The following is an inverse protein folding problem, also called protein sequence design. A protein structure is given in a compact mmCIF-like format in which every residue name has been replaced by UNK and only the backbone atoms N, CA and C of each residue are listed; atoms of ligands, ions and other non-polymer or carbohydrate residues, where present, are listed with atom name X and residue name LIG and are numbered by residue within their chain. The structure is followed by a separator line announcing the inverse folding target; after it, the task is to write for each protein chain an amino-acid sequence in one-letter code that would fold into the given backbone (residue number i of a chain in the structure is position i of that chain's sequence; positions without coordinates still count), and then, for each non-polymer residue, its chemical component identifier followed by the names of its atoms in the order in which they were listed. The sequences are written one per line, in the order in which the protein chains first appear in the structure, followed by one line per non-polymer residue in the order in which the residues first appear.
data_IF_384596529665
#
_entry.id   IF_384596529665
#
_cell.length_a   1.000
_cell.length_b   1.000
_cell.length_c   1.000
_cell.angle_alpha   90.00
_cell.angle_beta   90.00
_cell.angle_gamma   90.00
#
_symmetry.space_group_name_H-M   'P 1'
#
loop_
_entity.id
_entity.type
_entity.pdbx_description
1 polymer ?
#
# COMPACT_ATOMS: atom_id res chain seq x y z
N UNK A 1 22.91 8.14 3.50
CA UNK A 1 23.25 7.56 4.18
C UNK A 1 22.70 6.55 4.69
N UNK A 2 20.93 6.48 4.85
CA UNK A 2 19.95 5.69 4.99
C UNK A 2 19.90 4.61 4.24
N UNK A 3 19.25 3.43 4.73
CA UNK A 3 19.51 2.14 4.10
C UNK A 3 17.84 1.54 4.23
N UNK A 4 17.28 1.31 2.55
CA UNK A 4 16.10 0.42 2.60
C UNK A 4 15.93 -1.05 2.44
N UNK A 5 15.48 -1.24 3.24
CA UNK A 5 15.58 -3.19 3.48
C UNK A 5 14.18 -3.92 3.23
N UNK A 6 13.97 -4.46 2.47
CA UNK A 6 12.56 -5.15 1.51
C UNK A 6 12.49 -6.44 2.70
N UNK A 7 11.23 -6.62 3.07
CA UNK A 7 10.80 -7.96 3.87
C UNK A 7 9.48 -8.51 3.26
N UNK A 8 9.74 -9.46 3.66
CA UNK A 8 8.73 -11.01 3.21
C UNK A 8 8.81 -11.11 1.78
N UNK A 9 7.34 -11.45 1.32
CA UNK A 9 7.60 -12.53 0.65
C UNK A 9 8.69 -11.95 -0.70
N UNK A 10 8.69 -13.11 -1.66
CA UNK A 10 9.93 -13.47 -3.32
C UNK A 10 9.25 -12.51 -4.17
N UNK A 11 9.69 -12.00 -4.46
CA UNK A 11 9.04 -11.35 -6.22
C UNK A 11 9.52 -12.49 -7.50
N UNK A 12 7.83 -12.44 -7.70
CA UNK A 12 7.68 -13.27 -8.85
C UNK A 12 6.85 -11.81 -10.25
N UNK A 13 6.34 -12.80 -11.40
CA UNK A 13 5.41 -11.75 -11.92
C UNK A 13 4.43 -11.03 -11.23
N UNK A 14 3.70 -11.25 -10.09
CA UNK A 14 2.46 -11.03 -9.56
C UNK A 14 2.33 -9.81 -10.29
N UNK A 15 0.76 -9.21 -10.56
CA UNK A 15 0.17 -8.02 -10.83
C UNK A 15 1.19 -6.84 -11.88
N UNK A 16 2.11 -7.44 -12.58
CA UNK A 16 2.82 -6.98 -13.73
C UNK A 16 2.06 -6.12 -14.81
N UNK A 17 0.75 -6.14 -14.87
CA UNK A 17 -0.27 -5.62 -15.43
C UNK A 17 -0.69 -4.65 -14.79
N UNK A 18 -0.35 -4.19 -13.31
CA UNK A 18 -0.89 -3.32 -12.41
C UNK A 18 -2.16 -3.21 -12.68
N UNK A 19 -2.68 -2.00 -12.33
CA UNK A 19 -4.33 -1.68 -12.12
C UNK A 19 -5.16 -1.91 -13.34
N UNK A 20 -4.52 -1.26 -14.53
CA UNK A 20 -4.85 -1.56 -15.72
C UNK A 20 -5.30 -2.93 -16.31
N UNK A 21 -4.32 -4.10 -15.78
CA UNK A 21 -4.94 -5.09 -15.46
C UNK A 21 -6.04 -5.97 -15.05
N UNK A 22 -5.98 -5.53 -13.26
CA UNK A 22 -7.25 -5.46 -12.68
C UNK A 22 -8.56 -5.10 -13.42
N UNK A 23 -8.66 -4.45 -14.00
CA UNK A 23 -9.36 -3.56 -15.00
C UNK A 23 -10.15 -4.06 -15.86
N UNK A 24 -9.19 -4.86 -16.53
CA UNK A 24 -9.71 -5.57 -17.75
C UNK A 24 -11.32 -6.70 -17.46
N UNK A 25 -11.83 -7.12 -18.18
CA UNK A 25 -12.94 -7.44 -18.51
C UNK A 25 -12.34 -9.02 -18.87
N UNK A 26 -12.06 -9.97 -17.58
CA UNK A 26 -11.73 -11.45 -17.27
C UNK A 26 -11.76 -12.31 -18.30
N UNK A 27 -11.35 -13.38 -19.35
CA UNK A 27 -11.99 -14.65 -19.71
C UNK A 27 -11.20 -15.86 -19.41
N UNK A 28 -11.69 -16.92 -19.83
CA UNK A 28 -11.44 -18.08 -19.28
C UNK A 28 -9.98 -18.13 -19.97
N UNK A 29 -10.17 -17.85 -20.71
CA UNK A 29 -8.23 -18.01 -21.43
C UNK A 29 -7.25 -17.35 -20.79
N UNK A 30 -8.10 -15.91 -19.57
CA UNK A 30 -7.02 -15.26 -19.41
C UNK A 30 -6.24 -16.06 -18.13
N UNK A 31 -6.60 -17.16 -17.50
CA UNK A 31 -5.98 -18.06 -17.00
C UNK A 31 -4.96 -18.39 -17.29
N UNK A 32 -5.06 -18.76 -18.67
CA UNK A 32 -3.65 -19.46 -19.31
C UNK A 32 -2.63 -18.78 -19.95
N UNK A 33 -3.42 -17.33 -19.93
CA UNK A 33 -2.25 -16.75 -20.64
C UNK A 33 -1.69 -15.86 -19.43
N UNK A 34 -2.32 -15.35 -18.85
CA UNK A 34 -2.32 -14.24 -17.42
C UNK A 34 -1.67 -14.98 -16.38
N UNK A 35 -1.63 -16.37 -15.52
CA UNK A 35 -1.61 -16.97 -14.74
C UNK A 35 -0.67 -16.55 -13.65
N UNK A 36 0.43 -16.65 -13.92
CA UNK A 36 1.96 -15.80 -13.74
C UNK A 36 1.59 -14.45 -12.95
N UNK A 37 0.62 -13.49 -13.88
CA UNK A 37 0.21 -12.58 -13.32
C UNK A 37 -0.24 -12.22 -12.15
N UNK A 38 -1.26 -12.91 -11.59
CA UNK A 38 -2.37 -12.98 -10.85
C UNK A 38 -1.72 -13.01 -9.65
N UNK A 39 -2.00 -11.80 -8.28
CA UNK A 39 -1.37 -11.75 -7.37
C UNK A 39 -1.67 -13.06 -6.37
N UNK A 40 -1.09 -13.30 -5.42
CA UNK A 40 -1.70 -14.96 -4.68
C UNK A 40 -0.83 -14.31 -3.31
N UNK A 41 -2.09 -14.15 -2.42
CA UNK A 41 -1.82 -13.79 -0.78
C UNK A 41 -1.20 -14.62 -0.11
N UNK A 42 -0.43 -14.30 1.22
CA UNK A 42 0.34 -15.33 1.52
C UNK A 42 0.14 -15.22 3.02
N UNK A 43 -1.12 -15.78 3.49
CA UNK A 43 -1.52 -15.36 5.15
C UNK A 43 -0.25 -15.71 5.98
N UNK A 44 0.39 -16.55 6.02
CA UNK A 44 1.44 -17.00 6.75
C UNK A 44 2.83 -15.92 7.02
N UNK A 45 2.68 -15.39 5.51
CA UNK A 45 4.47 -13.83 5.67
C UNK A 45 3.67 -13.13 6.16
N UNK A 46 2.18 -12.83 6.23
CA UNK A 46 1.68 -11.57 6.37
C UNK A 46 1.72 -11.59 7.47
N UNK A 47 1.06 -12.63 8.53
CA UNK A 47 1.61 -12.71 9.84
C UNK A 47 2.65 -12.51 10.62
N UNK A 48 3.96 -13.01 9.85
CA UNK A 48 5.07 -13.07 10.15
C UNK A 48 5.47 -11.32 10.23
N UNK A 49 5.33 -10.56 8.93
CA UNK A 49 5.05 -9.10 9.33
C UNK A 49 4.05 -8.04 10.49
N UNK A 50 3.32 -8.82 10.29
CA UNK A 50 2.79 -8.46 11.60
C UNK A 50 2.77 -8.63 13.11
N UNK A 51 3.79 -9.33 13.29
CA UNK A 51 3.93 -9.63 14.22
C UNK A 51 5.65 -8.99 14.44
N UNK A 52 6.48 -8.48 13.15
CA UNK A 52 7.74 -7.72 13.23
C UNK A 52 7.42 -6.55 13.57
N UNK A 53 6.33 -5.29 13.07
CA UNK A 53 5.61 -4.75 12.84
C UNK A 53 5.54 -4.34 14.28
N UNK A 54 4.92 -5.28 15.58
CA UNK A 54 4.01 -5.11 16.53
C UNK A 54 5.58 -5.07 17.76
N UNK A 55 6.51 -5.21 17.42
CA UNK A 55 7.44 -5.09 18.48
C UNK A 55 8.14 -3.78 18.58
N UNK A 56 8.35 -3.51 19.71
CA UNK A 56 8.74 -1.90 19.79
C UNK A 56 9.92 -1.20 19.69
N UNK A 57 11.22 -2.75 19.94
CA UNK A 57 12.61 -2.74 19.20
C UNK A 57 12.63 -2.69 17.55
N UNK A 58 11.84 -2.74 17.03
CA UNK A 58 12.22 -3.13 15.47
C UNK A 58 11.29 -1.52 14.99
N UNK A 59 10.02 -1.67 15.62
CA UNK A 59 9.24 -0.09 15.43
C UNK A 59 10.02 1.03 15.32
N UNK A 60 11.26 0.89 16.37
CA UNK A 60 11.96 2.60 16.56
C UNK A 60 12.86 2.55 16.17
N UNK A 61 13.40 1.86 15.19
CA UNK A 61 14.23 1.96 14.28
C UNK A 61 13.47 2.22 12.54
N UNK A 62 12.35 2.51 12.68
CA UNK A 62 11.87 2.74 11.21
C UNK A 62 11.91 4.06 11.29
N UNK A 63 12.39 4.94 10.34
CA UNK A 63 12.02 6.00 9.55
C UNK A 63 10.92 6.42 8.93
N UNK A 64 10.54 5.71 7.84
CA UNK A 64 9.26 5.60 6.59
C UNK A 64 9.42 3.79 6.37
N UNK A 65 8.12 3.41 6.19
CA UNK A 65 7.68 2.42 5.47
C UNK A 65 6.60 2.44 4.55
N UNK A 66 6.74 1.40 3.46
CA UNK A 66 5.66 1.17 2.78
C UNK A 66 5.56 0.05 1.93
N UNK A 67 4.03 -0.61 1.93
CA UNK A 67 3.88 -1.87 1.63
C UNK A 67 4.25 -1.95 -0.28
N UNK A 68 4.04 -2.88 -0.70
CA UNK A 68 3.88 -3.12 -2.39
C UNK A 68 2.75 -3.10 -3.01
N UNK A 69 2.29 -2.31 -3.42
CA UNK A 69 1.25 -2.55 -4.80
C UNK A 69 1.26 -1.95 -5.88
N UNK A 70 0.71 -1.95 -6.44
CA UNK A 70 0.94 -1.11 -7.91
C UNK A 70 2.21 -0.38 -8.34
N UNK A 71 2.95 -0.79 -9.07
CA UNK A 71 4.39 -0.08 -9.59
C UNK A 71 5.47 -0.82 -8.59
N UNK A 72 4.91 -1.53 -7.93
CA UNK A 72 6.21 -3.04 -7.07
C UNK A 72 7.41 -1.87 -6.54
N UNK A 73 8.61 -2.33 -6.46
CA UNK A 73 9.98 -1.73 -6.20
C UNK A 73 10.07 -0.24 -6.89
N UNK A 74 9.85 0.14 -7.50
CA UNK A 74 9.98 1.18 -8.12
C UNK A 74 9.11 2.66 -7.93
N UNK A 75 7.87 1.86 -7.13
CA UNK A 75 6.55 3.09 -6.22
C UNK A 75 7.33 2.86 -4.90
N UNK A 76 6.71 1.29 -4.38
CA UNK A 76 7.09 1.41 -2.95
C UNK A 76 7.90 1.42 -1.91
N UNK A 77 9.61 1.64 -2.85
CA UNK A 77 10.60 1.78 -2.22
C UNK A 77 10.93 3.41 -2.90
N UNK A 78 10.48 3.71 -3.78
CA UNK A 78 10.93 5.43 -4.82
C UNK A 78 10.46 6.36 -3.88
N UNK A 79 8.96 6.18 -3.23
CA UNK A 79 8.51 6.88 -2.72
C UNK A 79 8.99 7.56 -0.86
N UNK A 80 9.72 6.27 -0.28
CA UNK A 80 10.23 6.53 0.95
C UNK A 80 11.68 7.79 1.14
N UNK A 81 11.93 7.86 -0.22
CA UNK A 81 13.45 9.62 -0.31
C UNK A 81 13.31 9.81 -1.17
N UNK A 82 13.76 11.18 -1.52
CA UNK A 82 13.88 12.01 -2.54
C UNK A 82 15.23 11.60 -3.12
N UNK A 83 16.19 11.35 -2.86
CA UNK A 83 17.23 10.48 -3.64
C UNK A 83 16.80 9.20 -2.86
N UNK A 84 17.44 7.96 -4.30
CA UNK A 84 17.38 6.67 -3.78
C UNK A 84 18.51 6.04 -5.01
N UNK A 85 19.48 4.95 -4.96
CA UNK A 85 20.38 4.25 -5.25
C UNK A 85 19.65 2.77 -5.17
N UNK A 86 18.77 2.20 -6.03
CA UNK A 86 18.24 0.75 -5.75
C UNK A 86 18.93 -0.63 -6.91
N UNK A 87 19.04 -1.59 -6.05
CA UNK A 87 20.24 -2.28 -6.59
C UNK A 87 18.88 -3.89 -6.77
N UNK A 88 18.22 -3.55 -8.45
CA UNK A 88 17.31 -4.72 -8.43
C UNK A 88 18.25 -6.71 -8.37
N UNK A 89 19.57 -6.51 -8.04
CA UNK A 89 20.16 -7.71 -8.28
C UNK A 89 19.63 -8.38 -6.58
N UNK A 90 19.36 -7.80 -5.59
CA UNK A 90 19.61 -7.96 -4.04
C UNK A 90 17.45 -7.75 -4.09
N UNK A 91 16.93 -7.68 -4.59
CA UNK A 91 15.47 -7.98 -4.53
C UNK A 91 15.01 -9.36 -4.89
N UNK A 92 14.95 -10.71 -3.67
CA UNK A 92 14.60 -11.75 -3.84
C UNK A 92 13.56 -12.35 -4.54
N UNK A 93 13.70 -12.97 -5.25
CA UNK A 93 13.37 -13.58 -6.31
C UNK A 93 12.46 -15.25 -5.65
N UNK A 94 11.22 -15.29 -6.27
CA UNK A 94 10.46 -16.97 -6.30
C UNK A 94 11.44 -17.39 -7.67
N UNK A 95 11.63 -17.32 -8.36
CA UNK A 95 12.47 -18.13 -9.44
C UNK A 95 13.25 -17.12 -10.22
N UNK A 96 13.91 -17.89 -10.86
CA UNK A 96 14.70 -16.98 -11.87
C UNK A 96 13.96 -16.80 -13.52
N UNK A 97 14.70 -15.88 -13.77
CA UNK A 97 14.14 -15.37 -15.49
C UNK A 97 13.89 -14.09 -15.54
N UNK A 98 13.49 -13.74 -14.42
CA UNK A 98 12.79 -12.36 -14.50
C UNK A 98 14.00 -11.23 -14.79
N UNK A 99 13.35 -10.00 -15.77
CA UNK A 99 14.33 -9.19 -15.85
C UNK A 99 14.37 -7.88 -14.86
N UNK A 100 14.96 -7.46 -15.28
CA UNK A 100 15.32 -5.54 -14.67
C UNK A 100 13.78 -5.14 -14.29
N UNK A 101 13.16 -4.64 -15.73
CA UNK A 101 11.63 -4.36 -15.71
C UNK A 101 10.69 -5.16 -14.62
N UNK A 102 10.45 -6.47 -14.82
CA UNK A 102 9.55 -7.70 -14.00
C UNK A 102 10.16 -7.45 -12.35
N UNK A 103 11.36 -7.23 -12.36
CA UNK A 103 11.91 -7.00 -10.67
C UNK A 103 11.18 -5.47 -10.30
N UNK A 104 11.36 -4.29 -11.35
CA UNK A 104 10.90 -3.57 -10.80
C UNK A 104 9.37 -2.81 -10.49
N UNK A 105 8.82 -3.15 -11.11
CA UNK A 105 7.47 -3.61 -11.18
C UNK A 105 6.57 -4.28 -10.95
N UNK A 106 6.86 -5.44 -10.17
CA UNK A 106 6.07 -6.73 -9.71
C UNK A 106 5.46 -6.51 -8.60
N UNK A 107 4.17 -6.38 -8.32
CA UNK A 107 3.36 -6.54 -6.90
C UNK A 107 3.52 -7.70 -6.42
N UNK A 108 4.25 -8.44 -6.45
CA UNK A 108 4.52 -9.63 -5.50
C UNK A 108 3.71 -9.59 -3.80
N UNK A 109 2.88 -9.78 -3.50
CA UNK A 109 1.75 -9.68 -1.95
C UNK A 109 3.32 -9.80 -0.90
N UNK A 110 2.37 -9.62 0.23
CA UNK A 110 3.35 -9.35 1.60
C UNK A 110 4.47 -8.96 1.73
N UNK A 111 4.74 -8.10 1.14
CA UNK A 111 6.59 -7.11 1.05
C UNK A 111 5.99 -6.25 1.66
N UNK A 112 7.20 -5.17 2.45
CA UNK A 112 6.94 -4.16 2.85
C UNK A 112 8.71 -3.89 2.86
N UNK A 113 8.69 -2.09 2.49
CA UNK A 113 9.69 -1.90 2.59
C UNK A 113 10.42 -0.85 3.63
N UNK A 114 11.21 -0.88 4.11
CA UNK A 114 11.77 -0.09 5.65
C UNK A 114 12.89 0.82 4.84
N UNK A 115 12.74 2.07 5.35
CA UNK A 115 14.01 3.15 5.83
C UNK A 115 14.30 3.38 6.72
N UNK A 116 16.29 2.53 7.37
CA UNK A 116 16.40 2.44 8.54
C UNK A 116 18.18 3.09 8.77
N UNK A 117 18.04 3.54 9.70
CA UNK A 117 19.88 4.41 9.44
C UNK A 117 20.76 2.82 9.28
N UNK A 118 21.17 3.24 8.50
CA UNK A 118 22.49 2.30 8.08
C UNK A 118 23.09 1.76 9.53
N UNK A 119 23.16 1.79 10.59
CA UNK A 119 24.06 1.35 11.85
C UNK A 119 23.21 0.43 12.31
N UNK A 120 21.72 0.54 12.01
CA UNK A 120 20.46 -0.13 12.82
C UNK A 120 19.92 -1.41 11.49
N UNK A 121 20.91 -1.72 10.27
CA UNK A 121 20.09 -2.41 9.56
C UNK A 121 20.37 -3.73 9.95
N UNK A 122 21.76 -4.21 10.28
CA UNK A 122 21.98 -5.01 10.89
C UNK A 122 21.36 -5.89 11.96
N UNK A 123 20.74 -5.17 13.04
CA UNK A 123 19.87 -5.23 14.54
C UNK A 123 18.72 -4.89 13.75
N UNK A 124 18.17 -4.63 13.26
CA UNK A 124 16.73 -4.74 11.99
C UNK A 124 16.63 -6.23 11.10
N UNK A 125 17.82 -6.29 10.79
CA UNK A 125 17.55 -7.81 9.71
C UNK A 125 17.22 -9.15 11.02
N UNK A 126 18.47 -8.84 12.06
CA UNK A 126 18.27 -10.18 12.96
C UNK A 126 17.16 -9.90 13.84
N UNK A 127 16.27 -8.78 13.88
CA UNK A 127 14.87 -9.18 14.66
C UNK A 127 14.09 -9.46 13.67
N UNK A 128 13.70 -9.30 11.99
CA UNK A 128 12.86 -10.22 11.05
C UNK A 128 13.65 -11.54 10.79
N UNK A 129 14.86 -11.83 11.18
CA UNK A 129 14.83 -13.23 11.03
C UNK A 129 14.32 -14.19 12.28
N UNK A 130 14.22 -13.46 13.16
CA UNK A 130 14.07 -13.85 14.60
C UNK A 130 11.99 -13.63 14.49
N UNK A 131 11.47 -13.77 13.67
CA UNK A 131 10.19 -13.90 12.60
C UNK A 131 10.19 -14.76 11.66
N UNK A 132 11.13 -14.94 11.26
CA UNK A 132 11.49 -16.28 9.98
C UNK A 132 10.89 -15.11 9.14
N UNK A 133 11.35 -14.41 8.41
CA UNK A 133 10.99 -12.78 7.57
C UNK A 133 12.48 -12.70 6.89
N UNK A 134 12.17 -13.07 5.61
CA UNK A 134 13.23 -12.57 4.77
C UNK A 134 13.67 -11.13 4.84
N UNK A 135 14.83 -10.28 5.00
CA UNK A 135 14.94 -9.09 4.79
C UNK A 135 15.98 -8.79 4.09
N UNK A 136 16.22 -8.20 3.35
CA UNK A 136 17.46 -7.58 2.65
C UNK A 136 17.66 -6.29 2.19
N UNK A 137 19.21 -5.98 2.48
CA UNK A 137 19.10 -4.40 2.23
C UNK A 137 19.07 -4.02 0.19
N UNK A 138 18.38 -3.55 -0.35
CA UNK A 138 18.35 -3.41 -1.69
C UNK A 138 18.12 -1.59 -2.42
N UNK A 139 18.44 -1.27 -1.05
CA UNK A 139 18.59 0.50 -1.82
C UNK A 139 18.96 1.07 -0.66
N UNK A 140 19.82 2.45 -0.92
CA UNK A 140 20.69 3.33 0.00
C UNK A 140 19.69 4.80 -0.39
N UNK A 141 19.59 5.57 0.53
CA UNK A 141 19.45 7.20 0.16
C UNK A 141 20.94 7.64 0.13
N UNK A 142 20.31 8.86 -1.05
CA UNK A 142 21.27 9.37 -1.80
C UNK A 142 21.50 11.09 -1.25
N UNK A 143 21.79 12.16 -1.12
CA UNK A 143 21.70 13.68 -1.22
C UNK A 143 21.44 13.88 -2.72
N UNK A 144 21.97 13.54 -3.90
CA UNK A 144 21.56 13.63 -4.77
C UNK A 144 19.90 13.03 -5.16
N UNK A 145 19.11 14.05 -5.50
CA UNK A 145 17.55 14.19 -5.83
C UNK A 145 17.62 13.38 -6.90
N UNK A 146 17.46 11.62 -7.14
CA UNK A 146 17.49 10.85 -8.47
C UNK A 146 17.15 9.86 -7.44
N UNK A 147 16.00 8.89 -8.63
CA UNK A 147 15.70 7.60 -8.64
C UNK A 147 16.48 7.37 -9.52
N UNK A 148 17.43 6.10 -9.04
CA UNK A 148 18.12 5.00 -9.89
C UNK A 148 17.35 3.83 -9.74
N UNK A 149 17.51 2.96 -10.55
CA UNK A 149 17.46 1.78 -10.00
C UNK A 149 18.41 1.18 -11.39
N UNK A 150 19.14 0.17 -10.69
CA UNK A 150 20.94 -0.49 -11.12
C UNK A 150 20.05 -2.05 -11.40
N UNK A 151 20.26 -2.84 -12.58
CA UNK A 151 20.13 -4.24 -12.75
C UNK A 151 21.37 -4.30 -13.37
N UNK A 152 22.23 -5.64 -13.58
CA UNK A 152 23.29 -6.23 -13.97
C UNK A 152 24.23 -5.46 -14.17
N UNK A 153 25.02 -4.11 -13.38
CA UNK A 153 25.77 -3.26 -14.03
C UNK A 153 25.14 -2.27 -14.74
N UNK A 154 23.65 -1.74 -15.02
CA UNK A 154 23.02 -0.99 -15.76
C UNK A 154 21.85 -0.24 -15.02
N UNK A 155 21.94 1.25 -15.08
CA UNK A 155 20.71 1.66 -14.72
C UNK A 155 19.93 2.02 -15.86
N UNK A 156 18.33 1.22 -15.06
CA UNK A 156 17.12 0.79 -16.18
C UNK A 156 16.51 2.46 -15.79
N UNK A 157 16.38 2.86 -14.72
CA UNK A 157 15.68 3.72 -14.04
C UNK A 157 16.66 4.90 -13.63
N UNK A 158 17.09 5.81 -14.31
CA UNK A 158 17.50 7.38 -13.90
C UNK A 158 16.77 8.66 -13.85
N UNK A 159 15.64 8.92 -12.62
CA UNK A 159 14.52 10.03 -13.47
C UNK A 159 15.26 10.76 -11.85
N UNK A 160 14.66 12.13 -12.09
CA UNK A 160 14.83 13.36 -11.26
C UNK A 160 14.03 13.69 -10.31
N UNK A 161 14.09 13.62 -9.23
CA UNK A 161 12.63 13.86 -8.25
C UNK A 161 11.99 15.02 -8.75
N UNK A 162 12.38 16.15 -9.47
CA UNK A 162 11.64 17.66 -10.02
C UNK A 162 11.01 16.59 -11.17
N UNK A 163 10.98 16.00 -11.83
CA UNK A 163 10.18 15.15 -13.07
C UNK A 163 9.18 14.36 -12.10
N UNK A 164 9.63 13.49 -11.12
CA UNK A 164 8.62 12.90 -10.50
C UNK A 164 7.16 13.15 -9.44
N UNK A 165 7.85 14.48 -9.43
CA UNK A 165 7.04 15.61 -8.07
C UNK A 165 6.07 16.18 -9.72
N UNK A 166 6.64 16.46 -11.02
CA UNK A 166 5.64 16.85 -11.79
C UNK A 166 4.48 16.45 -12.09
N UNK A 167 4.10 15.38 -11.02
CA UNK A 167 2.74 14.45 -12.01
C UNK A 167 2.49 14.46 -13.78
N UNK A 168 3.56 14.69 -14.52
CA UNK A 168 3.64 14.12 -15.75
C UNK A 168 3.65 15.96 -16.57
N UNK A 169 2.84 16.19 -17.64
CA UNK A 169 2.61 16.98 -18.23
C UNK A 169 1.98 17.95 -17.84
N UNK A 170 2.42 19.57 -17.43
CA UNK A 170 0.68 20.39 -17.27
C UNK A 170 -0.33 20.09 -17.74
N UNK A 171 -1.49 20.11 -17.60
CA UNK A 171 -2.76 19.77 -17.47
C UNK A 171 -3.53 21.16 -17.73
N UNK A 172 -4.49 21.61 -18.35
CA UNK A 172 -5.20 22.58 -18.37
C UNK A 172 -6.21 22.42 -18.36
N UNK A 173 -7.06 22.67 -17.76
CA UNK A 173 -8.51 22.35 -17.85
C UNK A 173 -9.29 23.64 -17.26
N UNK A 174 -10.49 24.24 -18.26
CA UNK A 174 -11.38 25.45 -18.25
C UNK A 174 -12.46 24.80 -17.25
N UNK A 175 -12.60 25.27 -15.86
CA UNK A 175 -13.57 24.77 -15.19
C UNK A 175 -14.94 25.97 -14.98
N UNK A 176 -16.14 25.41 -15.49
CA UNK A 176 -17.17 26.32 -15.54
C UNK A 176 -17.83 25.86 -14.43
N UNK A 177 -17.87 26.53 -13.46
CA UNK A 177 -18.62 25.98 -12.11
C UNK A 177 -20.19 26.74 -12.22
N UNK A 178 -20.91 26.10 -12.83
CA UNK A 178 -22.65 26.80 -12.27
C UNK A 178 -22.77 26.95 -10.78
N UNK A 179 -23.73 27.74 -10.68
CA UNK A 179 -24.20 28.67 -9.54
C UNK A 179 -25.13 27.39 -8.66
N UNK A 180 -24.26 26.84 -7.58
CA UNK A 180 -24.95 26.01 -6.43
C UNK A 180 -26.16 25.95 -6.14
N UNK A 181 -27.03 24.75 -6.99
CA UNK A 181 -27.99 24.48 -6.06
C UNK A 181 -28.17 23.94 -4.92
N UNK A 182 -28.85 25.05 -4.04
CA UNK A 182 -29.20 24.44 -2.71
C UNK A 182 -29.79 23.06 -2.56
N UNK A 183 -29.59 21.95 -2.23
CA UNK A 183 -29.77 20.72 -2.19
C UNK A 183 -30.58 20.43 -1.03
N UNK A 184 -32.33 20.35 -1.22
CA UNK A 184 -33.55 20.57 -0.08
C UNK A 184 -33.73 18.72 -0.21
N UNK A 185 -33.45 18.34 0.87
CA UNK A 185 -33.74 16.78 1.11
C UNK A 185 -35.06 16.69 0.93
N UNK A 186 -35.71 16.47 -0.11
CA UNK A 186 -37.78 15.64 0.06
C UNK A 186 -37.50 14.26 0.56
N UNK A 187 -37.87 14.08 1.58
CA UNK A 187 -38.37 12.97 2.19
C UNK A 187 -39.79 12.64 2.14
N UNK A 188 -40.18 11.80 0.99
CA UNK A 188 -41.00 10.45 0.58
C UNK A 188 -42.10 11.03 1.87
N UNK A 189 -43.82 11.35 1.96
CA UNK A 189 -44.47 11.16 3.12
C UNK A 189 -45.82 11.92 3.12
N UNK A 190 -46.48 11.83 3.95
CA UNK A 190 -47.38 12.82 3.77
C UNK A 190 -47.59 13.19 5.31
N UNK A 191 -47.57 12.52 6.24
CA UNK A 191 -46.82 12.57 7.50
C UNK A 191 -45.53 12.67 8.30
N UNK A 192 -45.46 13.36 9.79
CA UNK A 192 -44.04 13.29 9.87
C UNK A 192 -43.82 12.33 10.13
N UNK A 193 -44.35 11.04 10.88
CA UNK A 193 -44.29 10.48 11.13
C UNK A 193 -43.40 9.28 10.01
N UNK A 194 -43.93 9.30 8.75
CA UNK A 194 -43.61 8.78 7.19
C UNK A 194 -42.17 9.49 7.16
N UNK A 195 -42.10 10.72 6.89
CA UNK A 195 -40.98 11.55 6.85
C UNK A 195 -39.80 11.26 7.81
N UNK A 196 -39.70 10.75 9.11
CA UNK A 196 -39.04 10.58 10.14
C UNK A 196 -38.50 9.53 9.59
N UNK A 197 -39.55 8.08 9.18
CA UNK A 197 -38.76 6.90 9.26
C UNK A 197 -38.15 6.74 7.55
N UNK A 198 -39.28 7.53 6.44
CA UNK A 198 -38.12 7.54 5.21
C UNK A 198 -36.51 7.90 5.40
N UNK A 199 -36.65 9.18 6.41
CA UNK A 199 -35.20 9.70 6.80
C UNK A 199 -34.37 8.77 7.08
N UNK A 200 -34.86 8.52 8.65
CA UNK A 200 -33.64 7.35 8.97
C UNK A 200 -33.18 5.73 8.50
N UNK A 201 -34.08 5.57 7.20
CA UNK A 201 -34.09 4.62 6.62
C UNK A 201 -33.14 4.97 5.30
N UNK A 202 -32.78 6.36 5.07
CA UNK A 202 -31.96 6.65 4.08
C UNK A 202 -30.85 6.23 4.39
N UNK A 203 -29.45 5.65 3.22
CA UNK A 203 -28.44 4.92 3.25
C UNK A 203 -27.79 5.91 3.87
N UNK A 204 -27.47 7.41 3.45
CA UNK A 204 -26.96 8.40 4.56
C UNK A 204 -27.24 9.05 5.90
N UNK A 205 -28.14 7.97 6.24
CA UNK A 205 -28.81 8.69 7.67
C UNK A 205 -28.77 7.72 8.72
N UNK A 206 -29.19 6.59 7.80
CA UNK A 206 -29.50 5.06 8.65
C UNK A 206 -28.00 4.79 9.78
N UNK A 207 -28.16 3.80 10.81
CA UNK A 207 -27.15 3.79 11.22
C UNK A 207 -26.26 2.96 10.91
N UNK A 208 -25.03 3.58 10.40
CA UNK A 208 -23.62 2.80 10.37
C UNK A 208 -23.50 1.57 11.47
N UNK A 209 -24.02 1.53 12.03
CA UNK A 209 -22.77 0.81 13.39
C UNK A 209 -23.02 -0.75 12.83
N UNK A 210 -23.92 -1.13 11.81
CA UNK A 210 -23.56 -2.96 11.72
C UNK A 210 -22.35 -2.74 11.10
N UNK A 211 -22.23 -1.97 10.14
CA UNK A 211 -20.55 -1.87 8.92
C UNK A 211 -19.68 -2.03 10.38
N UNK A 212 -19.61 -0.89 11.09
CA UNK A 212 -18.34 -0.35 11.70
C UNK A 212 -17.90 -1.46 12.60
N UNK A 213 -19.33 -2.23 13.19
CA UNK A 213 -18.62 -3.46 13.89
C UNK A 213 -17.99 -4.35 13.61
N UNK A 214 -18.84 -4.62 12.18
CA UNK A 214 -18.14 -5.72 11.55
C UNK A 214 -16.38 -5.43 10.70
N UNK A 215 -16.58 -4.29 10.10
CA UNK A 215 -14.96 -4.33 9.08
C UNK A 215 -14.56 -3.08 10.19
N UNK A 216 -14.36 -1.85 10.98
CA UNK A 216 -13.85 -1.34 11.59
C UNK A 216 -13.34 -1.80 12.81
N UNK A 217 -13.72 -2.14 13.29
CA UNK A 217 -13.66 -2.71 15.31
C UNK A 217 -12.33 -3.47 15.53
N UNK A 218 -12.01 -4.47 14.68
CA UNK A 218 -10.91 -5.24 15.23
C UNK A 218 -10.03 -5.49 13.69
N UNK A 219 -9.87 -4.71 12.90
CA UNK A 219 -8.68 -4.20 11.65
C UNK A 219 -7.52 -4.39 12.53
N UNK A 220 -6.73 -5.26 12.14
CA UNK A 220 -5.31 -5.51 12.42
C UNK A 220 -5.02 -5.62 14.09
N UNK A 221 -5.82 -5.92 14.36
CA UNK A 221 -6.01 -6.21 16.76
C UNK A 221 -5.33 -5.15 17.08
N UNK A 222 -5.06 -4.11 16.73
CA UNK A 222 -4.65 -2.90 17.53
C UNK A 222 -4.99 -1.88 17.73
N UNK A 223 -6.39 -1.84 17.62
CA UNK A 223 -7.63 -1.28 17.58
C UNK A 223 -7.89 -0.81 19.42
N UNK A 224 -7.25 0.04 19.71
CA UNK A 224 -7.33 1.35 21.22
C UNK A 224 -8.96 1.44 21.75
N UNK A 225 -9.74 1.95 20.75
CA UNK A 225 -10.82 2.59 21.36
C UNK A 225 -12.05 1.80 20.06
N UNK A 226 -12.83 0.83 20.36
CA UNK A 226 -13.29 0.13 19.34
C UNK A 226 -14.24 0.95 19.15
N UNK A 227 -15.15 0.66 18.00
CA UNK A 227 -16.26 1.78 17.31
C UNK A 227 -17.00 1.33 18.34
N UNK A 228 -18.34 2.42 18.14
CA UNK A 228 -19.67 2.17 19.11
C UNK A 228 -18.91 1.83 20.34
N UNK A 229 -17.65 2.33 21.04
CA UNK A 229 -17.60 1.69 22.28
C UNK A 229 -17.90 2.66 23.36
N UNK A 230 -17.54 2.18 24.95
CA UNK A 230 -18.04 3.36 25.64
C UNK A 230 -19.28 2.56 26.32
N UNK A 231 -20.03 3.53 27.37
CA UNK A 231 -21.05 3.44 27.99
C UNK A 231 -22.18 3.76 27.26
N UNK A 232 -22.70 4.48 26.37
CA UNK A 232 -23.52 5.19 25.50
C UNK A 232 -23.58 4.38 23.96
N UNK A 233 -22.03 4.35 23.56
CA UNK A 233 -22.54 3.58 22.32
C UNK A 233 -22.59 4.46 21.11
N UNK A 234 -22.11 5.95 21.51
CA UNK A 234 -22.58 6.89 20.75
C UNK A 234 -21.88 7.86 19.40
N UNK A 235 -20.73 7.20 19.49
CA UNK A 235 -19.91 7.60 18.63
C UNK A 235 -18.95 6.48 18.29
N UNK A 236 -18.91 6.65 16.48
CA UNK A 236 -18.35 5.75 15.70
C UNK A 236 -16.82 6.26 15.94
N UNK A 237 -16.06 6.40 16.98
CA UNK A 237 -14.61 6.49 17.32
C UNK A 237 -13.59 5.00 17.27
N UNK A 238 -12.84 5.33 16.40
CA UNK A 238 -11.55 4.66 15.84
C UNK A 238 -10.28 5.10 16.14
N UNK A 239 -9.53 4.15 16.89
CA UNK A 239 -8.08 5.04 17.29
C UNK A 239 -7.35 3.65 16.96
#
# INVERSE_FOLDING_TARGET
GDVIILLGGRTGRDGIGGATGSSKAHKLTSLETCGAEVQKGNAPIERKLQRLFRREDACCMIKRCNDFGAGGVSVAIGELADGLNIDLNKVTKKYEGLDGTELAISESQERMAVAVAAEDAEKFIALANEENLEATVVATVTEEKRMRENWNGVAIVDLSREFLNSNGAERHADVHVLPGTVWQPQWAGSTFAEKLENLVGDLNVCSQKGLGERFDSTIGASTVLMPYGGKYQLTPTMA
#
